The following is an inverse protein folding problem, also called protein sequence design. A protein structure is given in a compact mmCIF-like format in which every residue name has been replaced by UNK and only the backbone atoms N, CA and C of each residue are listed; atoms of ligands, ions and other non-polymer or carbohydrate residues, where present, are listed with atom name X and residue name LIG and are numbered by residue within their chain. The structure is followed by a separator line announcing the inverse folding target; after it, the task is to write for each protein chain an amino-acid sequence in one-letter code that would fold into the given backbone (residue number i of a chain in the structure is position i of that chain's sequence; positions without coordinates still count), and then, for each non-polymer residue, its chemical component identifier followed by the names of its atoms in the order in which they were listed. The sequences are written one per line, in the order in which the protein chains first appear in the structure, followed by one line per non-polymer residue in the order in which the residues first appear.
data_IF_912672175664
#
_entry.id   IF_912672175664
#
_cell.length_a   1.000
_cell.length_b   1.000
_cell.length_c   1.000
_cell.angle_alpha   90.00
_cell.angle_beta   90.00
_cell.angle_gamma   90.00
#
_symmetry.space_group_name_H-M   'P 1'
#
loop_
_entity.id
_entity.type
_entity.pdbx_description
1 polymer ?
#
# COMPACT_ATOMS: atom_id res chain seq x y z
N UNK A 1 25.20 -56.69 25.71
CA UNK A 1 24.22 -57.55 25.54
C UNK A 1 23.16 -56.25 24.63
N UNK A 2 23.08 -56.64 22.87
CA UNK A 2 22.29 -56.77 22.52
C UNK A 2 21.46 -54.98 22.61
N UNK A 3 20.86 -54.12 21.45
CA UNK A 3 20.51 -53.79 20.79
C UNK A 3 19.21 -52.69 20.94
N UNK A 4 19.62 -51.20 20.54
CA UNK A 4 19.04 -50.68 19.72
C UNK A 4 17.93 -49.94 20.43
N UNK A 5 17.55 -48.93 19.87
CA UNK A 5 18.17 -47.63 18.29
C UNK A 5 18.29 -46.55 18.48
N UNK A 6 18.18 -45.70 17.60
CA UNK A 6 18.15 -44.83 16.67
C UNK A 6 16.81 -43.93 16.46
N UNK A 7 17.04 -42.52 16.44
CA UNK A 7 17.31 -41.70 15.29
C UNK A 7 17.63 -40.23 15.81
N UNK A 8 18.71 -40.21 14.90
CA UNK A 8 19.23 -38.92 14.56
C UNK A 8 18.31 -37.76 14.15
N UNK A 9 18.36 -36.12 14.14
CA UNK A 9 19.73 -35.40 14.19
C UNK A 9 19.32 -34.20 13.16
N UNK A 10 18.89 -33.03 13.29
CA UNK A 10 20.17 -32.29 12.46
C UNK A 10 20.25 -31.01 13.08
N UNK A 11 20.94 -30.82 14.22
CA UNK A 11 21.68 -29.41 14.09
C UNK A 11 23.12 -29.44 13.28
N UNK A 12 23.43 -28.88 12.88
CA UNK A 12 25.18 -27.90 11.83
C UNK A 12 24.80 -26.89 11.64
N UNK A 13 25.80 -26.20 12.72
CA UNK A 13 26.38 -24.64 12.55
C UNK A 13 27.95 -25.83 12.12
N UNK A 14 27.84 -24.74 10.40
CA UNK A 14 29.35 -24.83 9.66
C UNK A 14 29.81 -24.07 9.07
N UNK A 15 30.17 -23.17 10.02
CA UNK A 15 31.46 -21.79 9.61
C UNK A 15 31.92 -22.90 8.43
N UNK A 16 32.55 -21.58 7.02
CA UNK A 16 33.91 -21.93 5.87
C UNK A 16 34.88 -21.30 6.34
N UNK A 17 35.87 -21.32 6.76
CA UNK A 17 36.95 -20.90 6.30
C UNK A 17 37.90 -20.01 5.49
N UNK A 18 38.40 -19.17 5.44
CA UNK A 18 39.82 -18.85 4.12
C UNK A 18 40.79 -20.33 4.06
N UNK A 19 40.94 -19.60 1.89
CA UNK A 19 41.51 -20.73 1.73
C UNK A 19 42.55 -19.97 0.43
N UNK A 20 43.48 -20.06 0.71
CA UNK A 20 43.78 -18.78 -0.67
C UNK A 20 45.88 -19.75 -0.38
N UNK A 21 46.51 -19.75 -1.63
CA UNK A 21 46.13 -19.07 -3.01
C UNK A 21 46.44 -20.02 -4.38
N UNK A 22 46.04 -19.42 -5.18
CA UNK A 22 46.28 -20.12 -6.56
C UNK A 22 46.36 -19.12 -7.94
N UNK A 23 47.63 -18.41 -8.26
CA UNK A 23 48.05 -17.61 -9.11
C UNK A 23 47.36 -18.14 -10.36
N UNK A 24 46.51 -17.19 -11.01
CA UNK A 24 45.97 -17.85 -12.31
C UNK A 24 45.12 -16.33 -12.76
N UNK A 25 45.72 -15.51 -14.01
CA UNK A 25 45.15 -14.38 -14.30
C UNK A 25 44.17 -14.42 -15.31
N UNK A 26 43.07 -13.79 -14.87
CA UNK A 26 41.78 -13.15 -15.69
C UNK A 26 40.92 -12.02 -14.66
N UNK A 27 41.11 -11.25 -15.49
CA UNK A 27 39.93 -9.63 -15.83
C UNK A 27 39.02 -9.93 -14.70
N UNK A 28 38.99 -9.06 -13.78
CA UNK A 28 37.83 -9.19 -12.37
C UNK A 28 36.84 -8.24 -13.17
N UNK A 29 35.65 -8.48 -13.55
CA UNK A 29 34.55 -7.70 -13.74
C UNK A 29 33.83 -7.67 -12.24
N UNK A 30 33.82 -6.78 -11.52
CA UNK A 30 32.83 -6.44 -10.42
C UNK A 30 31.66 -7.15 -10.37
N UNK A 31 31.00 -7.98 -9.84
CA UNK A 31 30.18 -8.57 -9.62
C UNK A 31 29.22 -7.56 -8.87
N UNK A 32 28.28 -6.57 -9.46
CA UNK A 32 27.30 -5.38 -8.78
C UNK A 32 26.88 -6.12 -7.41
N UNK A 33 26.80 -5.67 -6.40
CA UNK A 33 26.15 -6.42 -5.21
C UNK A 33 25.20 -6.10 -5.62
N UNK A 34 23.96 -6.66 -6.55
CA UNK A 34 22.63 -6.88 -6.46
C UNK A 34 22.40 -7.04 -4.68
N UNK A 35 22.08 -5.81 -4.17
CA UNK A 35 21.37 -5.50 -2.68
C UNK A 35 19.78 -6.25 -2.72
N UNK A 36 19.72 -7.27 -3.25
CA UNK A 36 18.34 -8.15 -2.84
C UNK A 36 17.89 -7.52 -1.34
N UNK A 37 16.58 -6.76 -1.18
CA UNK A 37 16.11 -5.95 -0.05
C UNK A 37 16.23 -7.31 0.46
N UNK A 38 15.83 -7.77 1.61
CA UNK A 38 15.08 -8.88 2.02
C UNK A 38 13.97 -8.52 2.73
N UNK A 39 13.09 -9.12 1.41
CA UNK A 39 11.61 -9.16 1.26
C UNK A 39 11.16 -9.24 3.06
N UNK A 40 9.91 -8.21 2.68
CA UNK A 40 9.08 -7.84 4.02
C UNK A 40 7.96 -9.36 3.31
N UNK A 41 8.41 -10.28 4.64
CA UNK A 41 7.07 -12.17 4.26
C UNK A 41 5.66 -11.35 5.05
N UNK A 42 4.80 -11.85 4.24
CA UNK A 42 3.46 -12.45 5.12
C UNK A 42 3.55 -13.80 4.89
N UNK A 43 2.41 -14.43 5.52
CA UNK A 43 1.99 -15.80 5.88
C UNK A 43 0.98 -15.82 5.16
N UNK A 44 0.35 -16.65 4.22
CA UNK A 44 -1.05 -16.83 3.61
C UNK A 44 -1.85 -18.26 4.03
N UNK A 45 -2.47 -18.43 4.99
CA UNK A 45 -3.53 -18.79 5.85
C UNK A 45 -4.69 -19.72 5.58
N UNK A 46 -5.28 -20.67 5.63
CA UNK A 46 -6.59 -21.38 5.08
C UNK A 46 -7.62 -20.57 6.02
N UNK A 47 -7.37 -20.86 7.30
CA UNK A 47 -8.04 -20.39 8.75
C UNK A 47 -8.05 -19.79 9.51
N UNK A 48 -8.66 -19.08 9.88
CA UNK A 48 -8.14 -17.62 11.77
C UNK A 48 -7.03 -18.84 12.37
N UNK A 49 -7.09 -20.21 12.55
CA UNK A 49 -6.19 -20.74 13.65
C UNK A 49 -5.18 -20.40 13.38
N UNK A 50 -4.33 -20.41 12.82
CA UNK A 50 -3.01 -20.02 12.41
C UNK A 50 -2.80 -18.42 13.32
N UNK A 51 -3.16 -17.59 13.03
CA UNK A 51 -3.71 -16.22 14.20
C UNK A 51 -3.88 -17.01 15.40
N UNK A 52 -4.88 -17.71 16.04
CA UNK A 52 -5.25 -18.07 17.42
C UNK A 52 -4.29 -18.55 17.98
N UNK A 53 -3.07 -19.69 17.26
CA UNK A 53 -2.01 -20.05 17.92
C UNK A 53 -0.92 -19.02 17.51
N UNK A 54 -0.97 -18.64 16.59
CA UNK A 54 0.03 -17.72 17.07
C UNK A 54 0.05 -16.36 18.62
N UNK A 55 -1.24 -16.07 18.04
CA UNK A 55 -1.22 -14.96 19.67
C UNK A 55 -1.26 -15.79 20.87
N UNK A 56 -1.99 -16.97 20.92
CA UNK A 56 -1.55 -17.94 22.13
C UNK A 56 -0.03 -17.98 22.19
N UNK A 57 0.88 -18.11 21.53
CA UNK A 57 2.02 -18.66 21.05
C UNK A 57 3.22 -17.22 22.29
N UNK A 58 2.53 -16.23 21.38
CA UNK A 58 3.08 -14.54 21.77
C UNK A 58 3.33 -14.64 23.24
N UNK A 59 2.02 -14.78 23.89
CA UNK A 59 1.13 -14.46 25.24
C UNK A 59 1.54 -15.08 25.71
N UNK A 60 1.85 -16.74 26.05
CA UNK A 60 2.78 -17.30 26.40
C UNK A 60 4.65 -16.81 26.55
N UNK A 61 4.87 -16.09 25.82
CA UNK A 61 6.55 -15.47 25.77
C UNK A 61 6.99 -14.66 26.27
N UNK A 62 6.11 -13.45 26.97
CA UNK A 62 6.35 -12.53 26.94
C UNK A 62 5.85 -10.71 26.52
N UNK A 63 5.00 -10.67 25.68
CA UNK A 63 4.09 -9.80 24.67
C UNK A 63 3.30 -9.56 25.70
N UNK A 64 3.59 -8.30 26.66
CA UNK A 64 1.59 -8.10 27.38
C UNK A 64 0.95 -7.30 26.43
N UNK A 65 0.79 -7.24 25.51
CA UNK A 65 -0.22 -6.78 24.41
C UNK A 65 -0.01 -6.63 22.88
N UNK A 66 -0.78 -7.47 22.16
CA UNK A 66 -1.12 -7.10 20.71
C UNK A 66 -2.20 -6.49 20.17
N UNK A 67 -2.24 -5.92 19.11
CA UNK A 67 -3.05 -5.10 17.98
C UNK A 67 -3.70 -5.81 16.97
N UNK A 68 -4.61 -6.00 16.66
CA UNK A 68 -4.65 -6.68 15.24
C UNK A 68 -5.90 -6.06 14.60
N UNK A 69 -5.15 -5.24 13.26
CA UNK A 69 -5.75 -4.46 12.03
C UNK A 69 -6.02 -5.52 11.02
N UNK A 70 -7.76 -5.49 11.00
CA UNK A 70 -7.98 -5.94 9.72
C UNK A 70 -8.27 -5.19 8.34
N UNK A 71 -7.96 -5.04 6.77
CA UNK A 71 -8.27 -4.77 6.13
C UNK A 71 -8.61 -6.04 4.94
N UNK A 72 -10.25 -6.13 4.61
CA UNK A 72 -10.88 -6.55 3.71
C UNK A 72 -11.17 -5.89 2.21
N UNK A 73 -10.39 -6.58 1.59
CA UNK A 73 -10.99 -6.40 -0.37
C UNK A 73 -12.08 -7.08 -0.62
N UNK A 74 -13.11 -6.62 -1.32
CA UNK A 74 -14.36 -6.70 -1.66
C UNK A 74 -14.50 -6.20 -3.57
N UNK A 75 -14.68 -7.46 -4.16
CA UNK A 75 -14.33 -7.17 -5.64
C UNK A 75 -15.81 -7.98 -6.25
N UNK A 76 -16.03 -7.16 -7.18
CA UNK A 76 -17.69 -7.66 -8.21
C UNK A 76 -17.10 -9.16 -8.42
N UNK A 77 -18.20 -9.95 -8.30
CA UNK A 77 -18.04 -11.05 -8.27
C UNK A 77 -19.65 -11.01 -9.98
N UNK A 78 -19.44 -10.69 -10.82
CA UNK A 78 -20.45 -10.46 -12.04
C UNK A 78 -20.51 -12.25 -12.40
N UNK A 79 -21.49 -13.08 -12.60
CA UNK A 79 -21.89 -14.46 -12.68
C UNK A 79 -20.95 -15.02 -14.04
N UNK A 80 -20.75 -16.00 -13.81
CA UNK A 80 -19.60 -17.12 -14.59
C UNK A 80 -18.40 -16.16 -14.85
N UNK A 81 -17.48 -16.98 -13.49
CA UNK A 81 -16.29 -16.85 -13.47
C UNK A 81 -15.24 -18.08 -14.78
N UNK A 82 -14.75 -16.80 -15.24
CA UNK A 82 -13.86 -16.67 -16.10
C UNK A 82 -12.40 -16.74 -15.34
N UNK A 83 -11.13 -18.33 -15.73
CA UNK A 83 -10.15 -18.27 -14.83
C UNK A 83 -9.82 -17.09 -14.61
N UNK A 84 -9.18 -15.85 -15.55
CA UNK A 84 -8.90 -15.36 -15.86
C UNK A 84 -8.96 -14.02 -14.56
N UNK A 85 -10.24 -13.60 -14.77
CA UNK A 85 -10.51 -12.90 -13.19
C UNK A 85 -10.43 -12.76 -11.80
N UNK A 86 -10.04 -14.41 -11.62
CA UNK A 86 -9.83 -15.27 -10.15
C UNK A 86 -8.14 -15.14 -10.04
N UNK A 87 -7.32 -14.48 -11.43
CA UNK A 87 -5.62 -14.38 -11.28
C UNK A 87 -5.46 -13.06 -11.27
N UNK A 88 -6.14 -11.94 -11.76
CA UNK A 88 -6.18 -10.33 -11.70
C UNK A 88 -6.62 -10.17 -10.56
N UNK A 89 -7.68 -11.07 -9.80
CA UNK A 89 -7.83 -10.93 -8.11
C UNK A 89 -6.10 -11.23 -7.15
N UNK A 90 -6.26 -12.57 -7.11
CA UNK A 90 -4.90 -12.40 -6.14
C UNK A 90 -3.79 -11.90 -6.85
N UNK A 91 -3.59 -11.34 -7.94
CA UNK A 91 -2.06 -10.32 -7.97
C UNK A 91 -2.55 -8.96 -7.48
N UNK A 92 -3.93 -8.61 -7.95
CA UNK A 92 -4.08 -7.20 -6.73
C UNK A 92 -4.00 -7.32 -5.16
N UNK A 93 -4.73 -8.71 -4.93
CA UNK A 93 -4.60 -8.94 -3.43
C UNK A 93 -2.69 -9.00 -2.90
N UNK A 94 -2.39 -9.62 -3.54
CA UNK A 94 -0.83 -9.55 -3.41
C UNK A 94 0.20 -8.06 -3.71
N UNK A 95 -0.24 -7.78 -4.43
CA UNK A 95 0.35 -6.03 -4.93
C UNK A 95 -0.07 -5.27 -3.69
N UNK A 96 -1.46 -4.94 -3.28
CA UNK A 96 -1.74 -4.22 -2.21
C UNK A 96 -1.03 -4.33 -0.92
N UNK A 97 -0.81 -5.73 -0.80
CA UNK A 97 -0.80 -6.06 0.37
C UNK A 97 0.89 -6.48 0.77
N UNK A 98 1.86 -6.19 -0.30
CA UNK A 98 3.13 -6.18 -0.38
C UNK A 98 2.99 -4.55 0.12
N UNK A 99 2.78 -3.51 -0.61
CA UNK A 99 2.43 -2.41 -0.67
C UNK A 99 2.07 -1.95 0.63
N UNK A 100 1.13 -2.15 1.45
CA UNK A 100 0.68 -1.94 3.40
C UNK A 100 1.71 -2.56 3.99
N UNK A 101 2.37 -3.63 3.74
CA UNK A 101 3.63 -4.57 4.67
C UNK A 101 4.56 -3.20 4.84
N UNK A 102 5.21 -2.94 3.86
CA UNK A 102 6.35 -1.91 4.15
C UNK A 102 5.88 -0.69 5.55
N UNK A 103 4.75 -0.56 5.57
CA UNK A 103 4.19 0.49 6.84
C UNK A 103 4.27 0.16 8.34
N UNK A 104 4.23 -1.63 8.13
CA UNK A 104 4.38 -2.06 9.57
C UNK A 104 5.94 -2.71 9.86
N UNK A 105 6.25 -2.48 11.12
CA UNK A 105 7.14 -3.14 11.77
C UNK A 105 7.80 -4.34 11.35
N UNK A 106 8.87 -4.45 10.93
CA UNK A 106 9.34 -6.18 10.41
C UNK A 106 9.05 -7.14 11.47
N UNK A 107 9.29 -6.66 12.60
CA UNK A 107 8.68 -7.70 13.67
C UNK A 107 6.83 -8.27 14.02
N UNK A 108 6.34 -7.48 13.13
CA UNK A 108 4.83 -7.35 13.34
C UNK A 108 5.00 -8.44 12.48
N UNK A 109 3.72 -9.39 12.69
CA UNK A 109 3.10 -10.52 11.44
C UNK A 109 1.84 -10.04 10.99
N UNK A 110 1.97 -10.18 9.92
CA UNK A 110 1.11 -10.02 8.46
C UNK A 110 0.61 -11.38 8.10
N UNK A 111 -0.91 -11.48 8.07
CA UNK A 111 -1.41 -12.86 7.09
C UNK A 111 -2.32 -12.16 6.28
N UNK A 112 -2.59 -13.26 5.09
CA UNK A 112 -3.41 -13.25 4.21
C UNK A 112 -4.62 -14.46 4.05
N UNK A 113 -5.76 -14.35 4.20
CA UNK A 113 -6.92 -15.11 4.36
C UNK A 113 -7.86 -14.37 2.90
N UNK A 114 -7.74 -15.39 1.71
CA UNK A 114 -8.93 -14.80 0.97
C UNK A 114 -8.54 -13.74 0.62
N UNK A 115 -9.02 -12.50 1.18
CA UNK A 115 -8.83 -11.23 0.11
C UNK A 115 -9.05 -10.33 1.79
N UNK A 116 -8.18 -10.69 2.63
CA UNK A 116 -8.38 -10.14 4.17
C UNK A 116 -7.12 -10.52 4.10
N UNK A 117 -6.46 -8.81 4.84
CA UNK A 117 -5.27 -8.88 5.80
C UNK A 117 -5.21 -8.96 6.63
N UNK A 118 -4.69 -9.43 7.78
CA UNK A 118 -4.61 -9.10 9.01
C UNK A 118 -3.06 -8.91 9.60
N UNK A 119 -2.87 -7.91 9.97
CA UNK A 119 -1.80 -7.29 10.44
C UNK A 119 -1.90 -7.58 12.27
N UNK A 120 -1.11 -8.22 12.90
CA UNK A 120 -1.18 -8.78 13.81
C UNK A 120 0.71 -7.71 14.21
N UNK A 121 0.00 -6.68 15.32
CA UNK A 121 1.11 -5.71 15.55
C UNK A 121 1.62 -6.00 16.82
N UNK A 122 3.03 -6.50 17.43
CA UNK A 122 3.54 -6.71 18.33
C UNK A 122 3.36 -5.74 19.33
N UNK A 123 3.68 -5.90 20.69
CA UNK A 123 3.29 -4.93 21.97
C UNK A 123 2.28 -3.67 21.58
N UNK A 124 1.89 -3.75 20.71
CA UNK A 124 0.83 -2.56 20.24
C UNK A 124 -0.64 -2.57 21.20
N UNK A 125 -1.01 -1.55 21.76
CA UNK A 125 -2.04 -1.32 22.39
C UNK A 125 -3.54 -0.98 21.44
N UNK A 126 -4.59 -0.80 21.91
CA UNK A 126 -5.88 -0.55 21.31
C UNK A 126 -5.88 0.94 20.31
N UNK A 127 -4.83 1.85 21.21
CA UNK A 127 -4.48 3.01 20.07
C UNK A 127 -3.42 2.78 19.29
N UNK A 128 -2.90 1.76 19.83
CA UNK A 128 -1.29 1.96 18.37
C UNK A 128 -2.13 1.21 17.16
N UNK A 129 -3.43 0.34 17.65
CA UNK A 129 -3.70 -0.44 16.27
C UNK A 129 -4.79 0.82 15.86
N UNK A 130 -5.39 1.66 16.38
CA UNK A 130 -6.19 2.20 15.65
C UNK A 130 -5.18 3.83 14.85
N UNK A 131 -3.86 3.64 15.25
CA UNK A 131 -3.09 4.49 14.72
C UNK A 131 -2.34 4.03 13.44
N UNK A 132 -2.51 2.49 13.43
CA UNK A 132 -1.84 1.72 11.86
C UNK A 132 -2.99 1.60 11.62
N UNK A 133 -4.09 1.69 11.82
CA UNK A 133 -5.23 1.34 11.18
C UNK A 133 -5.11 2.61 9.62
N UNK A 134 -5.39 3.65 10.78
CA UNK A 134 -5.20 5.22 9.88
C UNK A 134 -4.40 5.02 8.76
N UNK A 135 -2.97 4.79 9.42
CA UNK A 135 -1.65 5.08 8.12
C UNK A 135 -2.33 3.87 7.12
N UNK A 136 -2.42 2.35 7.24
CA UNK A 136 -2.54 1.93 6.21
C UNK A 136 -3.80 1.91 5.42
N UNK A 137 -4.83 2.60 6.09
CA UNK A 137 -6.42 2.76 5.20
C UNK A 137 -5.68 4.11 4.50
N UNK A 138 -5.73 5.11 5.13
CA UNK A 138 -4.76 5.98 3.93
C UNK A 138 -4.30 5.54 2.81
N UNK A 139 -3.12 4.94 2.72
CA UNK A 139 -2.46 4.34 2.25
C UNK A 139 -2.86 3.97 1.16
N UNK A 140 -3.65 2.87 1.76
CA UNK A 140 -4.15 1.96 0.66
C UNK A 140 -5.31 2.77 -0.15
N UNK A 141 -6.69 3.85 0.26
CA UNK A 141 -7.06 3.93 -0.64
C UNK A 141 -6.04 5.18 -1.48
N UNK A 142 -5.04 5.61 -1.29
CA UNK A 142 -4.14 6.30 -2.21
C UNK A 142 -3.80 5.27 -3.28
N UNK A 143 -3.37 4.02 -2.91
CA UNK A 143 -3.28 3.16 -3.83
C UNK A 143 -4.05 2.82 -5.30
N UNK A 144 -5.31 1.91 -4.41
CA UNK A 144 -6.72 2.28 -5.57
C UNK A 144 -7.25 3.33 -6.12
N UNK A 145 -6.89 4.43 -5.72
CA UNK A 145 -7.06 5.79 -7.00
C UNK A 145 -5.98 5.52 -7.72
N UNK A 146 -4.79 5.02 -7.67
CA UNK A 146 -3.48 4.83 -8.54
C UNK A 146 -3.87 3.98 -9.65
N UNK A 147 -4.66 2.90 -9.24
CA UNK A 147 -5.19 1.36 -9.59
C UNK A 147 -6.23 2.14 -10.67
N UNK A 148 -7.46 3.02 -10.39
CA UNK A 148 -8.23 3.13 -10.90
C UNK A 148 -7.87 4.00 -12.23
N UNK A 149 -6.90 4.77 -12.29
CA UNK A 149 -6.78 5.63 -12.93
C UNK A 149 -5.40 5.80 -14.39
N UNK A 150 -4.92 4.37 -13.67
CA UNK A 150 -3.72 3.16 -14.52
C UNK A 150 -4.69 2.81 -15.59
N UNK A 151 -5.23 3.16 -16.99
CA UNK A 151 -5.22 2.62 -18.12
C UNK A 151 -4.70 0.82 -18.18
N UNK A 152 -3.68 1.05 -18.09
CA UNK A 152 -3.00 -0.36 -18.71
C UNK A 152 -2.51 -1.13 -17.62
N UNK A 153 -3.70 -1.46 -16.44
CA UNK A 153 -2.66 -1.92 -15.28
C UNK A 153 -4.09 -3.27 -15.24
N UNK A 154 -3.45 -4.82 -15.66
CA UNK A 154 -3.82 -5.88 -15.50
C UNK A 154 -4.23 -6.05 -14.01
N UNK A 155 -4.18 -5.22 -13.25
CA UNK A 155 -5.01 -5.51 -12.22
C UNK A 155 -6.27 -5.03 -11.85
N UNK A 156 -6.67 -5.98 -11.39
CA UNK A 156 -8.33 -5.91 -11.15
C UNK A 156 -8.80 -5.06 -9.52
N UNK A 157 -9.40 -3.65 -9.94
CA UNK A 157 -9.24 -2.74 -8.89
C UNK A 157 -10.35 -3.39 -7.36
N UNK A 158 -10.42 -3.39 -6.25
CA UNK A 158 -11.78 -3.57 -5.64
C UNK A 158 -12.82 -2.37 -5.60
N UNK A 159 -13.81 -2.98 -5.58
CA UNK A 159 -15.44 -2.48 -5.99
C UNK A 159 -15.42 -1.96 -4.14
N UNK A 160 -14.95 -2.31 -2.81
CA UNK A 160 -15.46 -2.16 -2.14
C UNK A 160 -13.77 -2.60 -1.01
N UNK A 161 -13.54 -1.69 0.14
CA UNK A 161 -12.77 -1.96 1.03
C UNK A 161 -13.39 -1.52 2.38
N UNK A 162 -12.75 -2.31 3.67
CA UNK A 162 -13.25 -2.26 5.42
C UNK A 162 -12.28 -2.59 6.16
N UNK A 163 -11.94 -1.82 6.94
CA UNK A 163 -10.77 -1.85 7.89
C UNK A 163 -11.97 -1.65 9.61
N UNK A 164 -11.14 -3.08 10.18
CA UNK A 164 -11.30 -2.93 11.59
C UNK A 164 -9.80 -3.01 12.41
N UNK A 165 -9.86 -2.74 13.45
CA UNK A 165 -9.19 -2.64 14.73
C UNK A 165 -9.35 -3.47 16.15
N UNK A 166 -8.37 -4.21 16.98
CA UNK A 166 -8.70 -4.72 18.22
C UNK A 166 -7.26 -5.05 19.20
N UNK A 167 -7.50 -5.04 20.39
CA UNK A 167 -6.27 -5.13 21.21
C UNK A 167 -6.42 -6.56 22.00
N UNK A 168 -5.30 -6.79 22.40
CA UNK A 168 -5.55 -8.10 23.52
C UNK A 168 -3.97 -7.70 24.47
N UNK A 169 -4.70 -8.32 25.57
CA UNK A 169 -5.75 -8.49 26.04
C UNK A 169 -6.51 -7.10 26.55
N UNK A 170 -7.39 -6.47 26.22
CA UNK A 170 -8.17 -5.78 26.18
C UNK A 170 -9.55 -5.97 27.02
N UNK A 171 -10.41 -5.85 26.63
CA UNK A 171 -11.88 -6.05 26.68
C UNK A 171 -12.70 -7.22 26.04
N UNK A 172 -11.61 -8.34 25.89
CA UNK A 172 -11.77 -9.07 25.01
C UNK A 172 -11.52 -10.46 26.26
N UNK A 173 -12.26 -11.62 26.12
CA UNK A 173 -12.77 -12.53 27.03
C UNK A 173 -11.57 -13.99 26.41
N UNK A 174 -11.91 -13.50 25.16
CA UNK A 174 -10.80 -14.76 24.25
C UNK A 174 -10.83 -14.32 22.81
N UNK A 175 -9.20 -14.94 22.16
CA UNK A 175 -8.54 -14.74 21.49
C UNK A 175 -9.75 -14.45 19.69
N UNK A 176 -10.46 -15.26 20.12
CA UNK A 176 -11.74 -15.54 19.04
C UNK A 176 -12.63 -14.38 19.02
N UNK A 177 -12.81 -13.99 19.96
CA UNK A 177 -13.31 -12.76 20.27
C UNK A 177 -12.40 -10.87 19.43
N UNK A 178 -11.67 -11.41 19.92
CA UNK A 178 -10.53 -10.28 19.52
C UNK A 178 -10.25 -10.33 18.21
N UNK A 179 -10.32 -11.56 17.48
CA UNK A 179 -10.19 -11.51 15.77
C UNK A 179 -11.63 -11.53 15.35
N UNK A 180 -12.74 -11.70 16.25
CA UNK A 180 -13.67 -11.14 15.59
C UNK A 180 -14.45 -9.77 15.47
N UNK A 181 -13.63 -8.98 16.59
CA UNK A 181 -13.61 -7.84 17.03
C UNK A 181 -12.81 -6.83 16.15
N UNK A 182 -11.84 -7.50 15.46
CA UNK A 182 -11.26 -6.53 14.45
C UNK A 182 -11.67 -6.79 13.26
N UNK A 183 -12.57 -7.39 13.00
CA UNK A 183 -12.84 -8.28 11.55
C UNK A 183 -14.77 -7.26 11.59
N UNK A 184 -14.48 -6.21 12.69
CA UNK A 184 -15.46 -5.49 12.81
C UNK A 184 -15.28 -4.25 12.24
N UNK A 185 -16.09 -3.74 10.37
CA UNK A 185 -14.68 -2.60 10.07
C UNK A 185 -15.48 -1.57 10.97
N UNK A 186 -14.69 -0.37 11.14
CA UNK A 186 -14.29 0.98 11.72
C UNK A 186 -14.28 1.84 10.42
N UNK A 187 -13.89 1.67 9.46
CA UNK A 187 -13.82 2.14 8.38
C UNK A 187 -14.25 1.15 6.73
N UNK A 188 -14.85 2.30 5.92
CA UNK A 188 -15.50 1.11 4.82
C UNK A 188 -15.41 2.39 3.82
N UNK A 189 -15.20 2.00 2.67
CA UNK A 189 -14.97 2.89 1.03
C UNK A 189 -15.61 2.06 0.53
N UNK A 190 -16.75 2.38 -0.48
CA UNK A 190 -17.14 1.76 -2.23
C UNK A 190 -16.73 2.53 -3.20
N UNK A 191 -16.06 2.12 -4.06
CA UNK A 191 -16.09 2.64 -5.45
C UNK A 191 -16.93 2.03 -6.31
N UNK A 192 -17.54 2.44 -7.27
CA UNK A 192 -18.42 2.11 -8.04
C UNK A 192 -17.97 1.80 -9.29
N UNK A 193 -18.06 1.32 -9.71
CA UNK A 193 -18.05 1.03 -11.57
C UNK A 193 -19.03 1.97 -12.01
N UNK A 194 -18.33 3.33 -12.80
CA UNK A 194 -19.20 4.17 -13.12
C UNK A 194 -20.55 3.84 -14.28
N UNK A 195 -20.63 2.56 -14.42
CA UNK A 195 -21.73 2.16 -15.53
C UNK A 195 -23.06 2.19 -15.33
N UNK A 196 -22.94 2.97 -14.07
CA UNK A 196 -25.02 2.94 -13.83
C UNK A 196 -25.61 4.13 -14.19
N UNK A 197 -24.60 5.38 -13.87
CA UNK A 197 -25.41 6.93 -14.37
C UNK A 197 -25.01 7.26 -15.61
N UNK A 198 -24.59 6.62 -16.63
CA UNK A 198 -24.80 6.97 -17.76
C UNK A 198 -26.18 6.65 -18.61
N UNK A 199 -27.18 5.92 -17.88
CA UNK A 199 -28.76 6.50 -18.82
C UNK A 199 -29.52 7.11 -17.77
N UNK A 200 -29.57 7.91 -17.27
CA UNK A 200 -30.17 8.93 -16.40
C UNK A 200 -30.10 10.45 -16.50
N UNK A 201 -29.42 10.50 -17.60
CA UNK A 201 -29.78 11.98 -17.52
C UNK A 201 -28.95 12.45 -18.84
N UNK A 202 -29.47 12.00 -20.03
CA UNK A 202 -29.81 12.22 -21.20
C UNK A 202 -30.21 13.31 -21.59
N UNK A 203 -30.34 14.93 -20.84
CA UNK A 203 -31.13 15.61 -21.36
C UNK A 203 -31.07 16.85 -20.82
N UNK A 204 -30.33 17.84 -21.43
CA UNK A 204 -30.19 19.44 -20.60
C UNK A 204 -28.53 19.59 -20.00
N UNK A 205 -27.31 19.76 -20.90
CA UNK A 205 -27.38 20.80 -21.32
C UNK A 205 -25.83 20.60 -22.48
N UNK A 206 -26.15 20.74 -23.60
CA UNK A 206 -24.94 21.57 -24.49
C UNK A 206 -25.44 22.97 -24.36
N UNK A 207 -23.80 23.75 -23.87
CA UNK A 207 -23.56 24.88 -24.76
C UNK A 207 -22.28 25.26 -24.22
N UNK A 208 -21.54 25.46 -25.10
CA UNK A 208 -20.19 26.07 -24.92
C UNK A 208 -18.83 25.42 -24.56
N UNK A 209 -18.22 25.06 -25.75
CA UNK A 209 -16.86 25.73 -25.86
C UNK A 209 -15.98 24.58 -25.78
N UNK A 210 -15.60 23.15 -26.89
CA UNK A 210 -14.31 23.19 -26.80
C UNK A 210 -12.62 23.32 -26.71
N UNK A 211 -12.38 22.01 -26.35
CA UNK A 211 -11.29 21.44 -25.45
C UNK A 211 -11.38 20.34 -26.30
N UNK A 212 -10.19 20.23 -27.40
CA UNK A 212 -8.33 20.68 -27.52
C UNK A 212 -8.18 18.37 -27.39
N UNK A 213 -7.66 18.51 -28.46
CA UNK A 213 -7.38 16.89 -28.40
C UNK A 213 -6.46 16.70 -26.97
N UNK A 214 -5.55 17.46 -26.26
CA UNK A 214 -4.61 17.07 -25.31
C UNK A 214 -4.90 15.82 -23.74
N UNK A 215 -6.30 15.98 -24.12
CA UNK A 215 -6.70 14.66 -23.09
C UNK A 215 -5.87 13.57 -22.70
N UNK A 216 -6.14 13.25 -24.52
CA UNK A 216 -5.44 11.53 -24.42
C UNK A 216 -3.72 11.64 -24.15
N UNK A 217 -3.26 12.72 -24.70
CA UNK A 217 -1.75 12.95 -24.21
C UNK A 217 -1.07 13.25 -22.91
N UNK A 218 -1.38 13.74 -22.25
CA UNK A 218 -1.10 13.59 -20.60
C UNK A 218 -0.69 12.15 -20.10
N UNK A 219 -1.70 11.32 -20.23
CA UNK A 219 -1.58 9.67 -19.77
C UNK A 219 -0.12 9.41 -20.96
N UNK A 220 0.00 9.66 -21.77
CA UNK A 220 1.08 9.25 -23.09
C UNK A 220 2.34 9.68 -22.29
N UNK A 221 2.28 10.97 -22.42
CA UNK A 221 3.17 11.52 -22.04
C UNK A 221 4.19 11.25 -20.29
N UNK A 222 2.94 11.07 -19.54
CA UNK A 222 3.18 10.46 -18.07
C UNK A 222 3.74 8.64 -18.40
N UNK A 223 3.56 8.46 -19.62
CA UNK A 223 4.13 6.62 -19.38
C UNK A 223 5.45 7.11 -20.18
N UNK A 224 5.60 8.02 -21.63
CA UNK A 224 7.38 8.29 -21.96
C UNK A 224 8.17 9.11 -21.36
N UNK A 225 7.59 9.78 -20.13
CA UNK A 225 8.51 10.24 -19.23
C UNK A 225 8.82 9.03 -17.64
N UNK A 226 8.03 7.95 -17.45
CA UNK A 226 8.20 7.00 -16.67
C UNK A 226 7.49 7.54 -15.43
N UNK A 227 6.58 8.06 -15.49
CA UNK A 227 5.94 9.06 -14.23
C UNK A 227 4.71 8.75 -13.82
N UNK A 228 3.59 8.60 -12.81
CA UNK A 228 2.12 8.07 -12.48
C UNK A 228 1.91 9.81 -13.35
N UNK A 229 0.54 8.93 -13.79
CA UNK A 229 -0.37 10.16 -13.71
C UNK A 229 -1.96 10.09 -13.17
N UNK A 230 -2.55 11.03 -12.35
CA UNK A 230 -4.25 11.08 -12.23
C UNK A 230 -4.79 11.92 -12.52
N UNK A 231 -5.39 11.67 -13.31
CA UNK A 231 -6.60 12.79 -14.18
C UNK A 231 -7.69 13.32 -12.69
N UNK A 232 -7.59 13.06 -11.81
CA UNK A 232 -8.61 13.60 -10.73
C UNK A 232 -7.89 13.35 -9.42
N UNK A 233 -7.90 14.88 -8.67
CA UNK A 233 -7.05 15.07 -7.30
C UNK A 233 -8.02 15.05 -5.72
N UNK A 234 -7.87 14.24 -5.17
CA UNK A 234 -8.17 13.84 -3.65
C UNK A 234 -8.55 15.57 -3.71
N UNK A 235 -10.36 15.71 -2.96
CA UNK A 235 -10.88 16.70 -2.87
C UNK A 235 -11.04 17.67 -1.74
N UNK A 236 -10.27 16.22 -0.33
CA UNK A 236 -10.07 16.96 1.13
C UNK A 236 -9.14 15.47 1.63
N UNK A 237 -8.43 16.16 1.55
CA UNK A 237 -6.83 15.54 2.39
C UNK A 237 -6.68 15.52 3.76
N UNK A 238 -6.69 14.84 4.68
CA UNK A 238 -6.11 14.52 6.01
C UNK A 238 -5.24 16.23 6.71
N UNK A 239 -5.80 17.33 7.15
CA UNK A 239 -4.85 17.85 7.85
C UNK A 239 -3.19 17.92 7.62
N UNK A 240 -3.33 17.10 8.43
CA UNK A 240 -1.54 16.36 8.45
C UNK A 240 -0.81 16.41 6.82
N UNK A 241 -1.48 16.08 5.82
CA UNK A 241 -0.75 15.86 4.47
C UNK A 241 -1.08 17.25 4.26
N UNK A 242 -1.92 18.40 4.02
CA UNK A 242 -1.98 19.43 3.52
C UNK A 242 -1.03 20.58 4.30
N UNK A 243 -0.74 20.45 5.19
CA UNK A 243 0.58 21.02 5.62
C UNK A 243 1.99 20.62 5.67
N UNK A 244 1.70 19.57 4.75
CA UNK A 244 3.38 19.11 3.99
C UNK A 244 4.16 20.42 3.65
N UNK A 245 3.31 20.70 2.63
CA UNK A 245 3.68 22.03 1.65
C UNK A 245 2.85 23.26 2.15
N UNK A 246 3.89 24.23 2.57
CA UNK A 246 2.65 25.37 2.58
C UNK A 246 2.15 25.66 1.07
N UNK A 247 0.88 26.45 1.69
CA UNK A 247 0.13 26.82 0.34
C UNK A 247 0.65 27.98 -0.55
N UNK A 248 1.23 29.01 -0.37
CA UNK A 248 2.26 29.62 -0.96
C UNK A 248 2.93 28.93 -1.93
N UNK A 249 3.81 28.33 -1.36
CA UNK A 249 4.91 27.35 -2.00
C UNK A 249 4.34 26.87 -2.77
N UNK A 250 3.23 25.86 -2.70
CA UNK A 250 2.45 25.04 -3.53
C UNK A 250 1.82 25.99 -4.20
N UNK A 251 1.18 26.95 -4.59
CA UNK A 251 0.56 27.63 -5.57
C UNK A 251 1.79 28.44 -6.40
N UNK A 252 2.70 28.50 -6.14
CA UNK A 252 3.99 29.06 -6.41
C UNK A 252 4.49 28.23 -7.48
N UNK A 253 5.10 26.71 -6.68
CA UNK A 253 5.54 25.76 -7.69
C UNK A 253 4.50 24.75 -8.71
N UNK A 254 2.83 25.51 -8.24
CA UNK A 254 2.34 24.49 -9.16
C UNK A 254 2.20 22.82 -8.75
N UNK A 255 2.11 22.48 -7.15
CA UNK A 255 2.15 21.02 -7.06
C UNK A 255 0.89 21.11 -5.63
N UNK A 256 0.20 20.27 -5.69
CA UNK A 256 -0.52 19.75 -4.76
C UNK A 256 -0.05 18.44 -4.02
N UNK A 257 0.19 18.22 -2.48
CA UNK A 257 0.38 17.14 -1.87
C UNK A 257 -0.58 15.94 -1.48
N UNK A 258 -0.12 15.33 -1.63
CA UNK A 258 -1.03 13.84 -2.08
C UNK A 258 -0.81 12.96 -0.74
N UNK A 259 -0.06 12.63 -0.10
CA UNK A 259 0.66 11.71 0.70
C UNK A 259 1.94 11.79 0.91
N UNK A 260 2.21 11.25 2.43
CA UNK A 260 3.64 11.02 2.68
C UNK A 260 4.02 9.70 3.03
N UNK A 261 4.91 9.05 2.82
CA UNK A 261 5.28 7.70 3.24
C UNK A 261 6.95 7.86 3.45
N UNK A 262 7.02 7.72 5.11
CA UNK A 262 8.53 7.87 5.61
C UNK A 262 8.98 9.08 5.36
N UNK A 263 10.16 9.39 3.96
CA UNK A 263 10.94 10.62 4.16
C UNK A 263 9.97 11.05 2.91
N UNK A 264 9.33 10.05 1.77
CA UNK A 264 9.04 10.25 0.42
C UNK A 264 7.54 11.32 0.31
N UNK A 265 7.61 12.76 -0.01
CA UNK A 265 6.66 13.13 -0.39
C UNK A 265 5.93 13.32 -1.53
N UNK A 266 4.74 12.61 -2.02
CA UNK A 266 4.29 12.62 -3.11
C UNK A 266 3.23 13.82 -3.64
N UNK A 267 3.68 14.23 -4.57
CA UNK A 267 3.47 15.86 -5.01
C UNK A 267 2.53 15.49 -6.43
N UNK A 268 1.11 15.77 -6.46
CA UNK A 268 0.70 16.38 -8.19
C UNK A 268 1.34 17.63 -8.83
N UNK A 269 1.65 17.23 -9.74
CA UNK A 269 2.54 18.38 -10.98
C UNK A 269 1.95 18.30 -12.00
N UNK A 270 2.18 20.07 -12.89
CA UNK A 270 1.76 19.78 -13.97
C UNK A 270 3.09 19.51 -14.80
N UNK A 271 4.50 19.75 -14.48
CA UNK A 271 5.62 19.64 -14.97
C UNK A 271 6.70 18.73 -13.74
N UNK A 272 6.48 17.96 -13.71
CA UNK A 272 6.98 16.16 -13.17
C UNK A 272 8.59 16.45 -12.79
N UNK A 273 9.13 17.28 -14.42
CA UNK A 273 10.20 17.08 -14.53
C UNK A 273 11.16 18.34 -14.22
N UNK A 274 10.34 19.26 -14.00
CA UNK A 274 10.94 20.29 -13.56
C UNK A 274 11.77 20.35 -12.36
N UNK A 275 13.13 20.11 -12.32
CA UNK A 275 14.30 20.01 -11.79
C UNK A 275 14.40 20.99 -10.30
N UNK A 276 14.15 22.14 -11.20
CA UNK A 276 14.18 23.90 -10.16
C UNK A 276 12.63 23.52 -8.91
N UNK A 277 11.58 22.97 -9.11
CA UNK A 277 10.49 23.06 -8.49
C UNK A 277 10.59 21.95 -7.53
N UNK A 278 11.05 20.68 -7.84
CA UNK A 278 11.58 19.45 -7.35
C UNK A 278 12.31 19.90 -6.43
N UNK A 279 13.77 20.78 -6.72
CA UNK A 279 14.63 20.78 -5.16
C UNK A 279 14.19 22.00 -4.72
N UNK A 280 13.47 22.82 -5.26
CA UNK A 280 13.08 23.39 -4.01
C UNK A 280 11.78 22.89 -2.96
N UNK A 281 11.38 22.05 -3.50
CA UNK A 281 9.84 21.26 -2.95
C UNK A 281 11.18 20.27 -1.69
N UNK A 282 12.26 19.70 -2.37
CA UNK A 282 12.74 18.56 -0.85
C UNK A 282 13.62 20.01 -0.38
N UNK A 283 14.53 20.90 -0.42
CA UNK A 283 14.81 22.38 0.38
C UNK A 283 13.92 22.67 1.71
N UNK A 284 12.45 22.90 1.33
CA UNK A 284 11.64 23.78 1.92
C UNK A 284 10.79 22.28 2.75
N UNK A 285 10.63 21.26 2.99
CA UNK A 285 10.28 20.33 3.18
C UNK A 285 10.86 19.25 3.84
N UNK A 286 12.30 19.29 3.55
CA UNK A 286 12.96 18.03 4.09
C UNK A 286 12.69 16.90 3.29
N UNK A 287 12.13 16.79 2.53
CA UNK A 287 11.72 15.14 2.34
C UNK A 287 11.72 14.75 0.85
N UNK A 288 12.46 13.66 0.30
CA UNK A 288 12.22 13.07 -0.86
C UNK A 288 10.81 13.48 -1.86
N UNK A 289 11.39 13.79 -3.00
CA UNK A 289 9.83 14.09 -3.64
C UNK A 289 9.59 13.33 -5.01
N UNK A 290 8.28 12.81 -5.11
CA UNK A 290 8.35 11.96 -5.86
C UNK A 290 6.56 12.23 -6.54
N UNK A 291 7.34 13.00 -7.93
CA UNK A 291 6.20 13.72 -8.46
C UNK A 291 5.34 12.62 -9.60
N UNK A 292 3.95 13.08 -9.34
CA UNK A 292 2.84 12.56 -10.30
C UNK A 292 2.40 14.00 -11.33
N UNK A 293 2.44 13.44 -12.70
CA UNK A 293 1.56 14.10 -13.33
C UNK A 293 0.06 14.48 -12.97
N UNK A 294 -0.67 15.43 -13.10
CA UNK A 294 -2.17 15.72 -13.43
C UNK A 294 -2.23 16.56 -14.21
N UNK A 295 -3.54 16.28 -14.13
CA UNK A 295 -4.46 17.57 -15.59
C UNK A 295 -4.60 19.37 -14.75
N UNK A 296 -4.29 19.92 -15.72
CA UNK A 296 -4.03 21.54 -15.09
C UNK A 296 -5.09 21.64 -14.71
N UNK A 297 -6.71 21.60 -14.80
CA UNK A 297 -7.78 22.25 -14.14
C UNK A 297 -7.98 21.19 -12.89
N UNK A 298 -8.06 20.09 -13.08
CA UNK A 298 -7.92 19.17 -11.40
C UNK A 298 -6.55 19.81 -10.72
N UNK A 299 -5.38 20.07 -10.93
CA UNK A 299 -4.20 20.58 -9.96
C UNK A 299 -4.68 22.01 -9.69
N UNK A 300 -5.03 22.70 -10.51
CA UNK A 300 -6.06 24.63 -10.16
C UNK A 300 -7.45 24.22 -8.91
N UNK A 301 -7.51 23.51 -8.96
CA UNK A 301 -9.32 22.90 -8.31
C UNK A 301 -8.40 22.40 -6.90
N UNK A 302 -7.51 22.13 -6.91
CA UNK A 302 -6.94 21.55 -5.94
C UNK A 302 -6.25 22.47 -5.38
N UNK A 303 -5.18 23.31 -5.64
CA UNK A 303 -4.59 24.35 -5.16
C UNK A 303 -5.78 25.05 -4.22
N UNK A 304 -7.36 25.34 -4.38
CA UNK A 304 -7.56 26.56 -4.09
C UNK A 304 -8.30 25.99 -2.46
N UNK A 305 -8.02 24.45 -2.24
CA UNK A 305 -8.66 23.83 -1.05
C UNK A 305 -7.49 23.76 -0.06
N UNK A 306 -5.89 24.54 -0.30
CA UNK A 306 -5.35 24.55 0.43
C UNK A 306 -5.58 25.74 1.44
N UNK A 307 -5.37 25.76 2.73
CA UNK A 307 -5.47 26.69 3.37
C UNK A 307 -4.67 27.10 4.35
#
# INVERSE_FOLDING_TARGET
MYLLGNIDGNTLLCTNLFKEPGMGNETTSRPMMEHTPELYVYKTIKTPDDIVAMVEHITATRVDQVALVTITLGFETEGKTSNGRLVYTVSTVTYLLNSLRLLVLKTDVVFLLSHTYYFLLLAANLQGGQIVQSRLWDALLWRIHSIHNAADCEILCPCSISSGYSAYPASHHDINEFIEAASNASLRSNFASEKTMRKGVAKQARTHQQEDGRDEELPALARKLGIPYLSLLPRKLPERVQQLVDPKLAQELGCYPLGRERNMLTVAMLNPEDRLALERLHQETGMDIFPILTHPQELQTALKQLV
#
